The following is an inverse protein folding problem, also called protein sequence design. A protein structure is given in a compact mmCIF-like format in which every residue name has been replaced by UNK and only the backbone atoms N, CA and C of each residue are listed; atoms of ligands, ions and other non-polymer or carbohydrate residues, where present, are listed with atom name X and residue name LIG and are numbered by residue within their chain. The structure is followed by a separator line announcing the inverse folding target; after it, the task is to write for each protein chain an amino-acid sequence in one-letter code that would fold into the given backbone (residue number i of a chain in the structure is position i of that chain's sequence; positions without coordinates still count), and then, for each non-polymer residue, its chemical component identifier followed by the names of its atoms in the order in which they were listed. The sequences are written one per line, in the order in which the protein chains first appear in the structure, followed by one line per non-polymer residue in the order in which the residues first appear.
data_IF_445356252858
#
_entry.id   IF_445356252858
#
_cell.length_a   1.000
_cell.length_b   1.000
_cell.length_c   1.000
_cell.angle_alpha   90.00
_cell.angle_beta   90.00
_cell.angle_gamma   90.00
#
_symmetry.space_group_name_H-M   'P 1'
#
loop_
_entity.id
_entity.type
_entity.pdbx_description
1 polymer ?
#
# COMPACT_ATOMS: atom_id res chain seq x y z
N UNK A 1 -10.85 22.30 23.99
CA UNK A 1 -9.40 21.47 23.97
C UNK A 1 -9.61 19.95 24.17
N UNK A 2 -11.18 19.69 24.17
CA UNK A 2 -11.36 17.88 23.36
C UNK A 2 -11.29 17.69 21.98
N UNK A 3 -11.89 18.90 21.57
CA UNK A 3 -12.34 18.84 20.34
C UNK A 3 -10.35 19.34 19.14
N UNK A 4 -10.05 20.12 19.78
CA UNK A 4 -8.47 20.02 19.36
C UNK A 4 -7.84 18.59 19.09
N UNK A 5 -7.90 17.72 20.30
CA UNK A 5 -7.49 16.54 20.76
C UNK A 5 -8.11 15.85 19.18
N UNK A 6 -8.94 15.67 19.11
CA UNK A 6 -10.07 14.60 18.29
C UNK A 6 -9.16 14.52 17.25
N UNK A 7 -9.92 16.24 16.69
CA UNK A 7 -8.50 16.85 15.39
C UNK A 7 -7.58 16.15 15.04
N UNK A 8 -6.55 16.18 15.84
CA UNK A 8 -4.97 16.23 15.80
C UNK A 8 -5.19 14.82 15.66
N UNK A 9 -5.51 13.71 16.61
CA UNK A 9 -5.55 12.09 16.44
C UNK A 9 -5.99 11.90 14.73
N UNK A 10 -7.26 12.44 14.72
CA UNK A 10 -7.81 12.56 13.39
C UNK A 10 -6.89 12.82 12.13
N UNK A 11 -6.27 13.89 11.78
CA UNK A 11 -5.50 14.19 11.03
C UNK A 11 -3.63 13.59 11.01
N UNK A 12 -3.59 12.65 12.16
CA UNK A 12 -2.37 12.31 12.76
C UNK A 12 -2.81 10.46 11.51
N UNK A 13 -4.20 9.89 11.85
CA UNK A 13 -4.20 8.76 11.43
C UNK A 13 -4.57 9.15 9.73
N UNK A 14 -4.91 9.78 9.06
CA UNK A 14 -4.94 10.36 7.73
C UNK A 14 -3.52 10.57 6.97
N UNK A 15 -2.80 11.12 8.00
CA UNK A 15 -1.54 11.87 7.19
C UNK A 15 -0.51 10.87 6.99
N UNK A 16 -0.14 9.87 8.46
CA UNK A 16 0.37 8.62 8.92
C UNK A 16 0.18 8.01 7.59
N UNK A 17 -1.29 7.18 7.17
CA UNK A 17 -1.94 6.30 6.43
C UNK A 17 -1.41 7.02 5.13
N UNK A 18 -1.41 7.87 4.55
CA UNK A 18 -1.20 8.31 2.99
C UNK A 18 0.52 8.39 3.15
N UNK A 19 1.23 8.66 3.92
CA UNK A 19 2.63 8.86 3.78
C UNK A 19 3.05 6.78 4.26
N UNK A 20 3.02 6.34 4.88
CA UNK A 20 3.01 4.60 4.43
C UNK A 20 2.98 4.16 3.27
N UNK A 21 1.67 4.93 2.52
CA UNK A 21 1.57 4.11 1.27
C UNK A 21 1.88 4.82 0.50
N UNK A 22 2.25 5.41 0.44
CA UNK A 22 3.29 6.43 -0.62
C UNK A 22 4.77 5.67 -0.93
N UNK A 23 5.31 5.32 0.42
CA UNK A 23 6.26 4.48 0.71
C UNK A 23 6.25 3.20 0.06
N UNK A 24 5.37 2.66 0.21
CA UNK A 24 4.89 1.38 0.36
C UNK A 24 4.93 1.06 -1.68
N UNK A 25 3.95 2.01 -2.19
CA UNK A 25 4.07 2.12 -3.76
C UNK A 25 5.63 2.17 -4.59
N UNK A 26 6.38 2.97 -3.51
CA UNK A 26 7.25 3.26 -4.04
C UNK A 26 8.48 2.42 -4.21
N UNK A 27 8.29 1.64 -3.10
CA UNK A 27 8.62 0.12 -2.97
C UNK A 27 8.80 -0.80 -3.74
N UNK A 28 7.44 -0.92 -3.93
CA UNK A 28 7.50 -2.15 -4.81
C UNK A 28 7.05 -1.60 -6.46
N UNK A 29 7.51 -0.43 -6.92
CA UNK A 29 7.98 0.15 -8.18
C UNK A 29 9.47 -0.02 -8.05
N UNK A 30 10.18 0.30 -7.01
CA UNK A 30 11.37 0.25 -6.80
C UNK A 30 12.50 -1.30 -7.08
N UNK A 31 11.33 -2.13 -6.33
CA UNK A 31 11.73 -3.77 -6.64
C UNK A 31 11.65 -4.50 -7.67
N UNK A 32 10.45 -3.95 -8.66
CA UNK A 32 9.84 -4.80 -9.70
C UNK A 32 11.04 -3.90 -11.21
N UNK A 33 11.89 -2.86 -10.79
CA UNK A 33 12.26 -2.27 -11.22
C UNK A 33 13.95 -3.01 -11.36
N UNK A 34 14.23 -3.71 -9.83
CA UNK A 34 15.96 -4.43 -9.29
C UNK A 34 15.38 -5.77 -9.73
N UNK A 35 14.39 -6.22 -9.34
CA UNK A 35 13.97 -8.05 -9.45
C UNK A 35 13.29 -8.33 -10.79
N UNK A 36 12.83 -7.87 -11.27
CA UNK A 36 11.85 -7.89 -12.60
C UNK A 36 10.05 -7.87 -12.76
N UNK A 37 9.65 -7.49 -13.32
CA UNK A 37 8.09 -7.17 -12.89
C UNK A 37 7.47 -8.75 -13.16
N UNK A 38 7.55 -9.39 -12.13
CA UNK A 38 6.84 -10.54 -11.66
C UNK A 38 5.94 -10.53 -10.82
N UNK A 39 4.38 -11.03 -10.97
CA UNK A 39 3.72 -11.31 -10.12
C UNK A 39 4.14 -11.74 -9.18
N UNK A 40 5.46 -12.95 -8.79
CA UNK A 40 6.08 -13.47 -7.71
C UNK A 40 6.26 -12.32 -6.82
N UNK A 41 7.30 -11.66 -7.86
CA UNK A 41 7.87 -10.17 -7.23
C UNK A 41 7.40 -9.16 -5.69
N UNK A 42 5.50 -8.74 -6.63
CA UNK A 42 4.82 -8.51 -5.94
C UNK A 42 4.36 -9.11 -4.64
N UNK A 43 4.20 -10.27 -5.05
CA UNK A 43 3.55 -11.12 -3.73
C UNK A 43 4.62 -11.35 -2.93
N UNK A 44 6.03 -11.30 -3.29
CA UNK A 44 7.09 -11.45 -1.71
C UNK A 44 7.00 -10.16 -1.32
N UNK A 45 6.91 -9.26 -1.99
CA UNK A 45 6.56 -7.52 -1.28
C UNK A 45 5.70 -7.65 -0.49
N UNK A 46 4.55 -8.19 -0.96
CA UNK A 46 3.31 -8.10 -0.07
C UNK A 46 3.50 -9.11 1.12
N UNK A 47 4.04 -9.65 1.43
CA UNK A 47 4.13 -11.05 2.45
C UNK A 47 5.63 -9.88 3.29
N UNK A 48 6.94 -9.42 2.71
CA UNK A 48 7.54 -8.66 3.74
C UNK A 48 6.58 -7.80 4.38
N UNK A 49 5.79 -7.51 3.69
CA UNK A 49 5.35 -6.07 4.38
C UNK A 49 3.92 -6.59 5.26
N UNK A 50 3.41 -7.67 5.19
CA UNK A 50 2.60 -8.05 5.92
C UNK A 50 3.26 -8.56 7.16
N UNK A 51 4.15 -9.26 6.99
CA UNK A 51 5.24 -9.63 8.04
C UNK A 51 5.75 -8.65 8.96
N UNK A 52 6.20 -7.79 8.49
CA UNK A 52 6.47 -6.50 9.08
C UNK A 52 5.42 -5.93 10.02
N UNK A 53 4.27 -5.71 9.47
CA UNK A 53 3.08 -4.93 9.81
C UNK A 53 2.31 -5.83 11.21
N UNK A 54 2.19 -7.14 11.09
CA UNK A 54 2.43 -8.10 12.33
C UNK A 54 3.07 -8.32 13.03
N UNK A 55 4.21 -8.43 13.14
CA UNK A 55 5.54 -8.17 13.94
C UNK A 55 5.71 -7.10 14.55
N UNK A 56 5.26 -5.95 13.94
CA UNK A 56 5.33 -4.88 14.60
C UNK A 56 4.02 -4.22 15.32
N UNK A 57 3.15 -4.58 14.84
CA UNK A 57 2.13 -4.37 15.55
C UNK A 57 1.90 -5.06 16.91
N UNK A 58 2.39 -6.24 17.26
CA UNK A 58 2.01 -7.05 17.88
C UNK A 58 3.39 -6.88 18.70
N UNK A 59 4.63 -5.77 18.56
CA UNK A 59 5.91 -5.56 19.30
C UNK A 59 5.42 -3.96 20.24
N UNK A 60 4.73 -3.07 19.20
CA UNK A 60 4.40 -1.85 19.59
C UNK A 60 3.23 -1.77 20.42
N UNK A 61 2.60 -2.64 19.57
CA UNK A 61 1.06 -2.83 20.86
C UNK A 61 1.34 -3.32 21.77
N UNK A 62 2.26 -4.55 22.59
CA UNK A 62 2.76 -4.69 24.12
C UNK A 62 2.89 -3.29 24.25
N UNK A 63 4.20 -3.07 24.04
CA UNK A 63 5.10 -1.79 24.43
C UNK A 63 4.14 -0.81 24.37
N UNK A 64 3.24 -0.14 23.90
CA UNK A 64 1.82 0.83 24.08
C UNK A 64 1.02 0.91 25.16
N UNK A 65 0.66 -0.96 25.40
CA UNK A 65 0.01 -1.13 27.21
C UNK A 65 0.65 -0.94 28.09
N UNK A 66 2.21 -1.59 28.32
CA UNK A 66 2.79 -1.29 29.52
C UNK A 66 3.57 -0.16 29.82
N UNK A 67 3.64 0.76 28.54
CA UNK A 67 4.60 2.36 28.66
C UNK A 67 3.72 3.36 29.62
N UNK A 68 4.39 3.96 30.27
CA UNK A 68 4.10 5.12 31.17
C UNK A 68 3.22 6.36 30.17
N UNK A 69 3.99 6.09 28.72
CA UNK A 69 4.35 7.33 28.03
C UNK A 69 3.58 6.72 26.65
N UNK A 70 2.41 6.05 26.26
CA UNK A 70 2.25 5.54 25.07
C UNK A 70 2.67 6.37 23.97
N UNK A 71 2.33 7.80 24.02
CA UNK A 71 2.91 9.00 23.12
C UNK A 71 4.39 8.81 22.08
N UNK A 72 5.29 8.56 23.54
CA UNK A 72 6.69 8.33 23.47
C UNK A 72 6.78 6.83 22.57
N UNK A 73 5.90 5.75 22.26
CA UNK A 73 5.86 4.83 21.48
C UNK A 73 5.47 5.13 19.99
N UNK A 74 3.97 5.80 19.87
CA UNK A 74 3.86 6.05 18.69
C UNK A 74 4.49 6.84 17.67
N UNK A 75 5.19 7.80 18.54
CA UNK A 75 6.75 8.86 17.82
C UNK A 75 7.45 7.85 17.45
N UNK A 76 8.04 7.08 18.20
CA UNK A 76 9.42 6.19 17.78
C UNK A 76 8.71 5.31 16.83
N UNK A 77 7.81 4.75 16.69
CA UNK A 77 7.47 4.11 15.71
C UNK A 77 7.32 4.29 14.64
N UNK A 78 6.13 5.61 14.48
CA UNK A 78 6.55 6.83 13.19
C UNK A 78 7.89 7.12 12.85
N UNK A 79 8.48 8.17 13.60
CA UNK A 79 9.73 8.69 13.11
C UNK A 79 10.53 7.47 12.60
N UNK A 80 10.54 5.99 13.58
CA UNK A 80 11.41 5.54 12.88
C UNK A 80 11.16 4.53 11.22
N UNK A 81 9.67 4.59 11.15
CA UNK A 81 8.66 4.01 9.93
C UNK A 81 9.66 4.75 8.68
N UNK A 82 9.56 6.58 9.01
CA UNK A 82 10.00 7.59 8.02
C UNK A 82 11.25 7.33 8.03
N UNK A 83 12.32 7.09 8.91
CA UNK A 83 13.39 7.25 8.77
C UNK A 83 13.74 5.91 8.02
N UNK A 84 13.46 4.49 7.95
CA UNK A 84 13.54 3.26 7.39
C UNK A 84 13.06 3.38 5.84
N UNK A 85 11.74 4.01 5.63
CA UNK A 85 11.34 4.53 4.75
C UNK A 85 12.82 4.57 3.22
N UNK A 86 13.55 4.95 3.70
CA UNK A 86 14.94 5.18 2.48
C UNK A 86 16.09 4.20 2.70
N UNK A 87 15.59 2.81 3.51
CA UNK A 87 16.46 1.93 3.22
C UNK A 87 16.72 1.65 1.67
N UNK A 88 15.42 1.06 0.92
CA UNK A 88 15.57 1.10 -0.09
C UNK A 88 16.82 1.19 -1.01
N UNK A 89 16.52 2.90 -0.81
CA UNK A 89 16.99 3.69 -2.15
C UNK A 89 18.85 3.85 -1.55
N UNK A 90 18.85 3.70 -0.35
CA UNK A 90 20.18 3.39 0.14
C UNK A 90 21.04 2.18 -0.02
N UNK A 91 20.52 1.51 0.04
CA UNK A 91 20.75 -0.42 -0.21
C UNK A 91 20.81 -0.12 -1.89
N UNK A 92 19.86 0.32 -2.72
CA UNK A 92 19.91 0.14 -3.90
C UNK A 92 20.89 -0.26 -5.30
N UNK A 93 22.18 0.34 -4.99
CA UNK A 93 22.83 0.33 -5.16
C UNK A 93 24.19 -1.46 -5.18
N UNK A 94 23.88 -1.35 -3.97
CA UNK A 94 24.60 -2.63 -3.65
C UNK A 94 23.46 -3.71 -4.06
N UNK A 95 21.92 -3.71 -4.16
CA UNK A 95 21.29 -4.73 -4.71
C UNK A 95 21.31 -4.98 -6.43
N UNK A 96 21.37 -3.77 -6.53
CA UNK A 96 21.71 -4.54 -8.23
C UNK A 96 23.28 -4.54 -8.58
N UNK A 97 23.97 -4.69 -8.13
CA UNK A 97 25.68 -5.08 -8.14
C UNK A 97 25.17 -6.68 -7.86
N UNK A 98 25.09 -6.88 -6.65
CA UNK A 98 24.47 -8.06 -6.28
C UNK A 98 23.50 -9.43 -6.92
N UNK A 99 22.58 -8.51 -7.18
CA UNK A 99 21.38 -9.46 -7.77
C UNK A 99 21.40 -10.36 -8.75
N UNK A 100 22.51 -9.31 -9.63
CA UNK A 100 22.37 -10.73 -11.09
C UNK A 100 23.31 -12.04 -10.33
N UNK A 101 24.32 -11.54 -9.62
CA UNK A 101 24.99 -12.56 -9.31
C UNK A 101 24.09 -13.75 -8.50
N UNK A 102 23.07 -13.57 -7.60
CA UNK A 102 22.00 -14.46 -7.25
C UNK A 102 21.44 -14.88 -8.07
N UNK A 103 20.81 -13.88 -9.19
CA UNK A 103 19.64 -14.61 -9.97
C UNK A 103 20.82 -15.68 -11.18
N UNK A 104 21.96 -15.40 -11.18
CA UNK A 104 22.29 -16.61 -12.45
C UNK A 104 22.62 -18.37 -10.89
N UNK A 105 22.26 -17.78 -9.88
CA UNK A 105 22.80 -19.39 -8.98
C UNK A 105 21.56 -20.08 -8.74
N UNK A 106 20.16 -19.74 -9.75
CA UNK A 106 19.35 -20.32 -9.38
C UNK A 106 18.19 -20.06 -8.02
N UNK A 107 18.44 -19.48 -7.07
CA UNK A 107 17.91 -19.18 -6.11
C UNK A 107 17.16 -17.86 -6.27
N UNK A 108 16.68 -17.62 -7.44
CA UNK A 108 16.15 -15.94 -7.50
C UNK A 108 14.93 -16.15 -7.01
N UNK A 109 14.13 -16.93 -6.63
CA UNK A 109 13.08 -17.02 -5.38
C UNK A 109 13.42 -16.24 -4.25
N UNK A 110 14.16 -16.98 -3.62
CA UNK A 110 15.29 -16.69 -2.27
C UNK A 110 15.63 -15.49 -1.85
N UNK A 111 16.28 -15.25 -3.29
CA UNK A 111 16.86 -13.70 -3.22
C UNK A 111 16.21 -12.59 -3.28
N UNK A 112 14.39 -12.85 -4.29
CA UNK A 112 13.82 -11.85 -4.30
C UNK A 112 13.27 -11.54 -2.24
N UNK A 113 13.37 -12.55 -1.75
CA UNK A 113 12.53 -12.95 -0.95
C UNK A 113 13.66 -12.12 0.30
N UNK A 114 14.76 -12.31 0.33
CA UNK A 114 15.55 -12.06 1.10
C UNK A 114 15.78 -10.58 1.23
N UNK A 115 15.69 -10.26 -0.59
CA UNK A 115 16.28 -8.81 -0.55
C UNK A 115 14.72 -8.06 -0.45
N UNK A 116 13.50 -8.28 -0.67
CA UNK A 116 12.12 -7.64 -0.04
C UNK A 116 11.74 -7.76 1.93
N UNK A 117 12.68 -8.87 2.30
CA UNK A 117 12.76 -8.69 3.79
C UNK A 117 13.44 -7.85 4.09
N UNK A 118 14.57 -7.58 3.63
CA UNK A 118 16.01 -7.13 4.33
C UNK A 118 15.64 -5.64 3.84
N UNK A 119 15.15 -5.23 2.91
CA UNK A 119 14.34 -3.44 2.58
C UNK A 119 13.24 -2.83 2.89
N UNK A 120 12.12 -3.90 2.98
CA UNK A 120 10.97 -3.64 3.31
C UNK A 120 10.68 -3.34 4.62
N UNK A 121 11.19 -5.21 5.39
CA UNK A 121 10.68 -5.01 6.67
C UNK A 121 11.06 -4.30 7.75
N UNK A 122 12.03 -3.68 7.70
CA UNK A 122 12.11 -2.55 9.22
C UNK A 122 11.09 -1.54 8.42
N UNK A 123 10.75 -0.65 7.78
CA UNK A 123 9.75 0.10 7.61
C UNK A 123 8.48 0.01 8.11
N UNK A 124 8.20 -1.32 8.04
CA UNK A 124 6.90 -1.66 7.71
C UNK A 124 6.73 -2.70 9.24
N UNK A 125 7.70 -2.92 9.82
CA UNK A 125 8.03 -3.17 11.43
C UNK A 125 7.05 -1.65 12.45
N UNK A 126 8.22 -0.85 11.55
CA UNK A 126 8.36 0.08 12.73
C UNK A 126 6.40 0.73 12.23
N UNK A 127 6.19 0.92 10.84
CA UNK A 127 4.73 1.39 10.98
C UNK A 127 3.39 0.14 11.21
N UNK A 128 3.59 -1.31 11.19
CA UNK A 128 2.59 -1.55 12.14
C UNK A 128 2.58 -1.49 13.47
N UNK A 129 3.56 -0.62 14.38
CA UNK A 129 3.41 -0.49 15.49
C UNK A 129 2.02 1.16 15.72
N UNK A 130 1.89 1.97 14.43
CA UNK A 130 1.39 3.31 14.33
C UNK A 130 -0.44 2.84 14.99
N UNK A 131 -0.62 2.21 14.67
CA UNK A 131 -2.15 1.51 14.71
C UNK A 131 -2.33 1.04 16.14
N UNK A 132 -2.00 -0.16 16.47
CA UNK A 132 -1.96 -0.33 18.31
C UNK A 132 -1.61 0.83 18.91
N UNK A 133 -0.43 1.26 18.61
CA UNK A 133 0.09 2.41 19.66
C UNK A 133 -1.12 3.84 19.54
N UNK A 134 -1.52 4.19 18.11
CA UNK A 134 -2.56 5.33 18.11
C UNK A 134 -3.97 4.32 19.04
N UNK A 135 -4.10 3.48 18.81
CA UNK A 135 -5.43 2.69 19.51
C UNK A 135 -5.17 3.01 21.12
N UNK A 136 -4.26 2.40 21.91
CA UNK A 136 -4.26 2.72 23.29
C UNK A 136 -4.12 4.48 23.68
N UNK A 137 -3.98 5.34 22.72
CA UNK A 137 -4.02 6.63 23.13
C UNK A 137 -5.56 6.75 23.31
N UNK A 138 -6.89 6.73 22.45
CA UNK A 138 -7.77 6.60 22.56
C UNK A 138 -8.75 5.98 23.92
N UNK A 139 -8.08 4.87 23.97
CA UNK A 139 -8.58 3.74 25.12
C UNK A 139 -8.87 4.82 26.42
N UNK A 140 -10.81 4.58 26.61
CA UNK A 140 -11.04 5.24 27.58
C UNK A 140 -11.85 6.81 27.19
N UNK A 141 -11.66 7.29 25.89
CA UNK A 141 -12.50 8.50 25.62
C UNK A 141 -13.55 8.42 24.44
N UNK A 142 -14.23 6.98 24.33
CA UNK A 142 -15.04 6.25 23.49
C UNK A 142 -14.55 5.02 22.70
N UNK A 143 -13.96 4.09 24.01
CA UNK A 143 -13.72 2.70 23.73
C UNK A 143 -13.35 2.35 22.13
N UNK A 144 -13.72 1.22 21.56
CA UNK A 144 -13.68 0.65 20.50
C UNK A 144 -14.21 1.20 19.32
N UNK A 145 -15.18 1.95 19.31
CA UNK A 145 -15.89 2.66 18.32
C UNK A 145 -14.71 3.68 17.72
N UNK A 146 -13.87 5.12 18.55
CA UNK A 146 -12.74 5.76 18.33
C UNK A 146 -11.50 4.77 17.34
N UNK A 147 -11.15 4.04 17.75
CA UNK A 147 -10.38 2.71 17.83
C UNK A 147 -10.87 2.65 16.44
N UNK A 148 -11.81 1.97 15.55
CA UNK A 148 -12.15 1.73 14.77
C UNK A 148 -12.45 2.74 13.70
N UNK A 149 -12.56 4.30 13.89
CA UNK A 149 -12.82 5.36 13.24
C UNK A 149 -11.22 5.51 12.99
N UNK A 150 -10.13 5.75 13.67
CA UNK A 150 -9.05 6.04 13.81
C UNK A 150 -8.26 5.00 12.33
N UNK A 151 -8.65 4.06 12.49
CA UNK A 151 -7.98 2.95 11.93
C UNK A 151 -8.97 3.29 10.36
N UNK A 152 -10.18 3.47 10.44
CA UNK A 152 -10.74 3.63 8.83
C UNK A 152 -9.79 5.29 8.44
N UNK A 153 -9.95 6.44 8.70
CA UNK A 153 -9.18 7.52 8.78
C UNK A 153 -7.61 6.56 8.35
N UNK A 154 -7.05 5.84 9.00
CA UNK A 154 -5.80 6.05 8.32
C UNK A 154 -5.37 5.10 7.23
N UNK A 155 -6.60 4.01 7.01
CA UNK A 155 -6.92 2.96 5.67
C UNK A 155 -7.37 3.96 4.39
N UNK A 156 -8.78 5.31 4.55
CA UNK A 156 -8.60 6.60 3.79
C UNK A 156 -7.51 7.23 3.30
N UNK A 157 -6.45 7.65 4.34
CA UNK A 157 -5.46 7.72 3.85
C UNK A 157 -4.60 7.20 3.53
N UNK A 158 -4.22 6.02 3.53
CA UNK A 158 -3.65 4.72 2.86
C UNK A 158 -3.79 4.72 1.26
N UNK A 159 -5.28 4.71 1.26
CA UNK A 159 -5.77 4.88 -0.38
C UNK A 159 -5.47 6.23 -0.69
N UNK A 160 -5.35 7.38 -0.40
CA UNK A 160 -5.14 8.37 -1.09
C UNK A 160 -4.00 8.23 -1.42
N UNK A 161 -2.97 7.68 -0.48
CA UNK A 161 -1.56 7.50 -0.56
C UNK A 161 -1.20 6.92 -2.03
N UNK A 162 -1.94 5.53 -1.87
CA UNK A 162 -1.73 4.89 -3.28
C UNK A 162 -2.16 5.77 -4.64
N UNK A 163 -3.27 5.90 -4.19
CA UNK A 163 -3.52 6.80 -5.34
C UNK A 163 -2.67 8.13 -6.17
N UNK A 164 -2.05 9.01 -5.15
CA UNK A 164 -1.06 10.01 -5.10
C UNK A 164 0.34 9.15 -5.88
N UNK A 165 0.76 8.11 -4.91
CA UNK A 165 2.06 7.61 -5.33
C UNK A 165 1.98 7.00 -6.38
N UNK A 166 0.78 5.66 -6.88
CA UNK A 166 0.82 5.10 -8.16
C UNK A 166 0.01 5.83 -9.65
N UNK A 167 -0.23 7.23 -8.81
CA UNK A 167 -0.93 7.50 -10.38
C UNK A 167 -0.43 8.81 -11.03
N UNK A 168 0.10 9.64 -9.54
CA UNK A 168 0.61 10.95 -9.87
C UNK A 168 2.33 11.30 -9.83
N UNK A 169 2.54 11.00 -8.17
CA UNK A 169 4.29 11.42 -7.70
C UNK A 169 5.02 10.41 -8.32
N UNK A 170 4.83 9.30 -8.47
CA UNK A 170 5.95 8.40 -9.31
C UNK A 170 6.29 8.65 -10.91
N UNK A 171 5.55 8.88 -11.48
CA UNK A 171 5.73 9.40 -12.75
C UNK A 171 6.26 10.82 -12.86
N UNK A 172 5.70 12.31 -12.29
CA UNK A 172 6.01 13.30 -12.04
C UNK A 172 7.04 13.36 -11.70
N UNK A 173 7.53 13.06 -10.49
CA UNK A 173 8.61 13.39 -9.07
C UNK A 173 9.39 12.31 -9.22
N UNK A 174 9.42 11.09 -9.46
CA UNK A 174 10.18 9.71 -9.34
C UNK A 174 10.22 9.50 -8.05
N UNK A 175 10.82 8.21 -7.70
CA UNK A 175 10.60 7.52 -6.47
C UNK A 175 11.40 8.32 -4.89
N UNK A 176 12.12 9.09 -5.14
CA UNK A 176 12.79 9.77 -4.28
C UNK A 176 11.74 10.43 -3.71
N UNK A 177 11.76 11.63 -4.46
CA UNK A 177 10.34 12.90 -3.76
C UNK A 177 9.24 11.80 -3.33
N UNK A 178 8.86 10.69 -3.88
CA UNK A 178 7.11 10.47 -3.13
C UNK A 178 8.15 10.21 -1.62
N UNK A 179 9.13 9.62 -1.46
CA UNK A 179 9.25 9.04 -0.35
C UNK A 179 9.41 9.69 1.14
N UNK A 180 10.02 10.88 0.29
CA UNK A 180 10.77 12.20 1.12
C UNK A 180 9.01 13.06 1.52
N UNK A 181 8.46 13.06 0.81
CA UNK A 181 6.77 13.27 1.03
C UNK A 181 6.16 12.84 1.84
N UNK A 182 6.42 11.48 1.76
CA UNK A 182 6.02 10.19 2.42
C UNK A 182 6.39 10.60 4.04
N UNK A 183 7.75 10.36 4.21
CA UNK A 183 8.08 10.82 5.17
C UNK A 183 8.11 11.71 5.88
N UNK A 184 7.91 13.33 5.54
CA UNK A 184 7.52 14.76 5.72
C UNK A 184 6.31 14.37 6.30
N UNK A 185 5.24 13.98 5.48
CA UNK A 185 3.82 13.42 5.99
C UNK A 185 3.68 13.44 7.09
N UNK A 186 4.32 11.80 7.38
CA UNK A 186 4.68 11.33 8.69
C UNK A 186 4.91 12.09 9.78
N UNK A 187 6.17 12.35 9.86
CA UNK A 187 7.15 13.41 10.24
C UNK A 187 6.34 14.70 11.11
N UNK A 188 5.20 15.46 10.12
CA UNK A 188 4.31 16.61 10.06
C UNK A 188 3.18 16.07 11.22
N UNK A 189 2.57 14.44 11.05
CA UNK A 189 1.59 14.05 11.61
C UNK A 189 2.42 13.98 12.87
N UNK A 190 3.27 13.61 13.49
CA UNK A 190 3.29 13.21 14.60
C UNK A 190 4.21 14.83 15.78
N UNK A 191 4.39 15.26 14.99
CA UNK A 191 4.67 16.65 15.64
C UNK A 191 2.75 17.50 16.19
N UNK A 192 1.76 16.92 15.32
CA UNK A 192 0.73 17.49 15.65
C UNK A 192 -0.02 16.59 17.04
N UNK A 193 0.58 15.86 17.49
CA UNK A 193 0.32 15.15 18.62
C UNK A 193 1.13 15.78 19.64
N UNK A 194 -0.14 16.28 20.42
CA UNK A 194 0.29 17.51 22.01
C UNK A 194 1.03 15.86 22.58
N UNK A 195 1.78 16.66 23.88
CA UNK A 195 1.87 15.51 24.99
C UNK A 195 1.25 15.73 26.03
N UNK A 196 0.51 14.71 26.51
CA UNK A 196 -0.54 14.60 27.47
C UNK A 196 0.67 15.27 29.03
N UNK A 197 -0.08 15.97 29.16
CA UNK A 197 0.44 16.80 30.51
C UNK A 197 -0.78 15.45 31.49
N UNK A 198 0.37 14.93 32.30
CA UNK A 198 0.16 14.27 33.79
C UNK A 198 -1.08 12.86 34.23
N UNK A 199 -0.75 12.08 34.74
CA UNK A 199 -1.54 11.06 35.70
C UNK A 199 -2.69 10.28 34.71
N UNK A 200 -1.79 9.48 34.13
CA UNK A 200 -2.88 7.99 33.86
C UNK A 200 -2.69 7.42 35.50
N UNK A 201 -3.63 7.93 36.69
CA UNK A 201 -4.24 7.46 37.44
C UNK A 201 -4.43 6.00 37.12
N UNK A 202 -3.64 5.28 37.48
CA UNK A 202 -3.74 3.57 37.43
C UNK A 202 -5.08 3.06 38.35
N UNK A 203 -6.22 3.29 37.76
CA UNK A 203 -7.71 2.53 37.58
C UNK A 203 -7.35 1.70 36.08
N UNK A 204 -6.00 0.53 36.69
CA UNK A 204 -5.86 -0.54 35.88
C UNK A 204 -7.32 -1.34 36.72
N UNK A 205 -8.20 -0.98 36.38
CA UNK A 205 -9.42 -2.11 36.75
C UNK A 205 -9.29 -2.87 35.42
N UNK A 206 -8.26 -3.88 34.82
CA UNK A 206 -8.02 -4.59 34.09
C UNK A 206 -9.14 -5.08 34.04
N UNK A 207 -10.59 -4.41 32.43
CA UNK A 207 -10.67 -5.82 32.26
C UNK A 207 -10.04 -7.14 31.79
N UNK A 208 -10.60 -8.06 32.82
CA UNK A 208 -10.09 -9.46 33.21
C UNK A 208 -10.17 -10.11 31.08
N UNK A 209 -9.00 -9.19 30.87
CA UNK A 209 -9.26 -9.67 29.39
C UNK A 209 -8.77 -10.76 28.97
N UNK A 210 -9.80 -11.83 28.91
CA UNK A 210 -9.54 -13.32 28.65
C UNK A 210 -9.22 -13.06 27.29
N UNK A 211 -7.96 -13.47 27.33
CA UNK A 211 -7.35 -13.78 26.29
C UNK A 211 -8.09 -14.15 25.07
N UNK A 212 -8.06 -13.38 24.14
CA UNK A 212 -8.80 -13.96 23.27
C UNK A 212 -8.67 -15.75 22.54
N UNK A 213 -10.22 -16.59 22.73
CA UNK A 213 -9.48 -17.72 22.45
C UNK A 213 -9.24 -18.38 21.44
N UNK A 214 -7.81 -19.45 21.21
CA UNK A 214 -6.99 -19.47 20.17
C UNK A 214 -7.93 -20.15 19.08
N UNK A 215 -9.58 -20.21 19.20
CA UNK A 215 -10.44 -20.17 18.19
C UNK A 215 -10.42 -18.77 17.38
N UNK A 216 -10.52 -17.97 18.07
CA UNK A 216 -10.78 -16.72 17.41
C UNK A 216 -9.61 -15.97 16.70
N UNK A 217 -8.45 -16.32 17.46
CA UNK A 217 -6.96 -16.20 16.37
C UNK A 217 -7.22 -17.00 15.09
N UNK A 218 -7.16 -18.15 15.22
CA UNK A 218 -6.98 -19.01 14.47
C UNK A 218 -8.38 -18.48 13.34
N UNK A 219 -9.09 -18.34 13.49
CA UNK A 219 -10.64 -17.61 12.48
C UNK A 219 -9.77 -16.40 11.33
N UNK A 220 -9.72 -15.13 12.86
CA UNK A 220 -9.23 -14.04 11.68
C UNK A 220 -7.94 -14.32 10.93
N UNK A 221 -6.83 -14.91 11.36
CA UNK A 221 -5.55 -15.27 10.51
C UNK A 221 -5.93 -16.28 9.46
N UNK A 222 -6.75 -16.97 9.68
CA UNK A 222 -7.56 -17.94 8.06
C UNK A 222 -8.28 -16.47 7.32
N UNK A 223 -8.88 -15.55 7.75
CA UNK A 223 -9.75 -14.60 7.16
C UNK A 223 -8.77 -13.95 6.74
N UNK A 224 -7.62 -13.49 6.82
CA UNK A 224 -6.89 -12.56 6.36
C UNK A 224 -6.06 -13.30 5.68
N UNK A 225 -5.65 -14.03 5.65
CA UNK A 225 -4.68 -15.18 4.62
C UNK A 225 -5.51 -15.65 3.42
N UNK A 226 -7.00 -15.62 3.60
CA UNK A 226 -7.68 -15.56 2.63
C UNK A 226 -7.82 -13.97 1.73
N UNK A 227 -8.00 -12.91 2.03
CA UNK A 227 -8.36 -11.83 2.29
C UNK A 227 -6.79 -11.47 1.12
N UNK A 228 -5.53 -11.72 1.69
CA UNK A 228 -4.39 -11.41 0.74
C UNK A 228 -4.03 -12.42 -0.01
N UNK A 229 -4.39 -13.04 -0.35
CA UNK A 229 -4.76 -14.61 -1.54
C UNK A 229 -5.70 -14.00 -2.78
N UNK A 230 -6.92 -13.44 -2.20
CA UNK A 230 -7.66 -13.16 -3.23
C UNK A 230 -6.90 -11.35 -3.61
N UNK A 231 -6.19 -10.85 -2.98
CA UNK A 231 -5.78 -9.51 -3.21
C UNK A 231 -4.35 -10.01 -4.24
N UNK A 232 -3.87 -10.55 -4.24
CA UNK A 232 -2.95 -11.07 -4.83
C UNK A 232 -3.21 -11.90 -6.44
N UNK A 233 -4.77 -12.69 -6.44
CA UNK A 233 -5.43 -12.83 -7.57
C UNK A 233 -5.89 -11.80 -8.54
N UNK A 234 -6.30 -10.81 -7.67
CA UNK A 234 -7.34 -9.73 -8.56
C UNK A 234 -6.04 -8.88 -8.78
N UNK A 235 -5.01 -8.93 -8.46
CA UNK A 235 -3.44 -7.76 -8.67
C UNK A 235 -2.93 -8.60 -9.93
N UNK A 236 -2.79 -9.90 -9.99
CA UNK A 236 -2.49 -10.53 -11.10
C UNK A 236 -3.45 -10.07 -12.34
N UNK A 237 -4.49 -10.25 -11.93
CA UNK A 237 -5.59 -9.82 -13.61
C UNK A 237 -5.98 -8.31 -13.89
N UNK A 238 -5.74 -7.60 -13.09
CA UNK A 238 -6.05 -6.42 -13.41
C UNK A 238 -4.39 -6.23 -13.80
N UNK A 239 -3.24 -6.65 -13.61
CA UNK A 239 -2.15 -6.50 -14.60
C UNK A 239 -2.19 -7.06 -15.96
N UNK A 240 -2.71 -8.27 -16.60
CA UNK A 240 -3.10 -8.43 -17.85
C UNK A 240 -4.19 -7.57 -18.20
N UNK A 241 -4.81 -6.91 -17.52
CA UNK A 241 -5.89 -5.69 -18.53
C UNK A 241 -5.14 -4.33 -18.07
N UNK A 242 -4.48 -3.94 -17.78
CA UNK A 242 -3.70 -2.77 -17.00
C UNK A 242 -2.56 -2.32 -18.00
N UNK A 243 -1.84 -4.08 -17.87
CA UNK A 243 -0.19 -4.06 -18.85
C UNK A 243 1.03 -3.46 -17.99
N UNK A 244 0.69 -2.80 -16.90
CA UNK A 244 1.46 -2.19 -16.09
C UNK A 244 1.24 -3.00 -14.35
N UNK A 245 2.56 -3.66 -13.86
CA UNK A 245 2.09 -4.19 -12.14
C UNK A 245 2.07 -2.57 -11.23
N UNK A 246 2.55 -1.85 -11.63
CA UNK A 246 2.62 -0.89 -10.44
C UNK A 246 1.25 -0.33 -10.34
N UNK A 247 0.79 0.05 -11.29
CA UNK A 247 -0.61 0.41 -11.85
C UNK A 247 -1.53 -0.49 -11.50
N UNK A 248 -1.42 -1.71 -11.43
CA UNK A 248 -2.45 -2.61 -11.34
C UNK A 248 -2.20 -3.14 -9.66
N UNK A 249 -1.25 -3.12 -8.82
CA UNK A 249 -0.96 -2.87 -7.05
C UNK A 249 -1.75 -1.61 -6.49
N UNK A 250 -1.38 -0.64 -7.49
CA UNK A 250 -2.09 0.71 -6.63
C UNK A 250 -3.43 0.65 -6.65
N UNK A 251 -3.85 -0.04 -8.02
CA UNK A 251 -5.53 0.21 -8.11
C UNK A 251 -6.10 -0.81 -7.07
N UNK A 252 -5.53 -1.71 -7.32
CA UNK A 252 -5.94 -3.01 -6.09
C UNK A 252 -6.07 -2.41 -4.35
N UNK A 253 -4.54 -2.11 -4.47
CA UNK A 253 -4.51 -1.76 -2.73
C UNK A 253 -5.49 -0.52 -2.37
N UNK A 254 -6.02 0.82 -3.46
CA UNK A 254 -6.68 1.70 -3.33
C UNK A 254 -8.53 0.98 -3.03
N UNK A 255 -8.44 0.07 -3.72
CA UNK A 255 -9.89 -0.90 -3.53
C UNK A 255 -10.09 -1.33 -2.37
N UNK A 256 -9.18 -2.05 -1.62
CA UNK A 256 -8.74 -3.56 -0.42
C UNK A 256 -8.77 -1.99 0.62
N UNK A 257 -8.17 -0.98 0.43
CA UNK A 257 -8.08 -0.14 1.38
C UNK A 257 -9.43 1.30 1.86
N UNK A 258 -9.51 1.79 0.58
CA UNK A 258 -10.69 2.33 0.79
C UNK A 258 -12.02 1.48 1.25
N UNK A 259 -12.15 0.08 1.02
CA UNK A 259 -13.07 -0.87 1.70
C UNK A 259 -13.23 -0.88 3.22
N UNK A 260 -11.88 -0.85 3.43
CA UNK A 260 -11.45 -1.45 5.08
C UNK A 260 -11.49 0.36 5.38
N UNK A 261 -11.39 1.10 5.11
CA UNK A 261 -11.38 2.66 5.49
C UNK A 261 -13.27 3.25 5.84
N UNK A 262 -14.07 2.74 4.84
CA UNK A 262 -15.49 2.89 4.42
C UNK A 262 -16.32 2.02 5.36
N UNK A 263 -15.56 0.55 5.58
CA UNK A 263 -16.05 -0.41 6.40
C UNK A 263 -15.42 0.01 7.97
N UNK A 264 -14.56 0.33 8.63
CA UNK A 264 -14.36 0.67 9.86
C UNK A 264 -15.26 1.87 10.29
N UNK A 265 -15.44 2.93 9.54
CA UNK A 265 -16.04 3.98 9.17
C UNK A 265 -17.63 3.33 9.88
N UNK A 266 -18.40 2.92 8.88
CA UNK A 266 -19.81 2.67 8.61
C UNK A 266 -20.31 1.66 9.20
N UNK A 267 -19.86 0.61 9.37
CA UNK A 267 -19.89 -0.63 10.11
C UNK A 267 -20.05 -0.72 11.57
N UNK A 268 -19.97 0.60 11.86
CA UNK A 268 -20.42 0.79 13.53
C UNK A 268 -21.95 0.57 13.87
N UNK A 269 -22.59 1.17 12.79
CA UNK A 269 -24.24 1.08 12.74
C UNK A 269 -24.56 -0.26 12.69
N UNK A 270 -24.07 -0.94 11.81
CA UNK A 270 -24.19 -2.28 11.92
C UNK A 270 -23.80 -3.34 12.93
N UNK A 271 -22.58 -3.33 13.24
CA UNK A 271 -21.94 -3.97 13.96
C UNK A 271 -22.93 -4.14 15.62
N UNK A 272 -23.79 -2.80 15.81
CA UNK A 272 -24.38 -2.65 17.69
C UNK A 272 -25.75 -3.09 17.19
N UNK A 273 -25.98 -3.64 15.87
CA UNK A 273 -27.58 -4.21 15.33
C UNK A 273 -26.98 -5.90 15.47
N UNK A 274 -26.10 -6.47 15.25
CA UNK A 274 -25.64 -8.03 14.76
C UNK A 274 -25.74 -8.33 16.80
N UNK A 275 -26.83 -9.33 16.77
CA UNK A 275 -27.27 -10.39 17.68
C UNK A 275 -26.04 -11.27 18.22
N UNK A 276 -25.86 -11.80 17.11
CA UNK A 276 -24.51 -12.85 17.25
C UNK A 276 -23.13 -12.85 15.80
N UNK A 277 -22.00 -12.12 16.37
CA UNK A 277 -21.07 -11.37 16.11
C UNK A 277 -20.20 -12.58 15.06
N UNK A 278 -20.33 -13.94 15.18
CA UNK A 278 -19.92 -14.89 14.57
C UNK A 278 -20.35 -15.28 13.55
N UNK A 279 -22.11 -15.56 13.72
CA UNK A 279 -22.80 -15.68 12.46
C UNK A 279 -22.60 -14.44 11.68
N UNK A 280 -22.50 -13.16 11.83
CA UNK A 280 -22.46 -11.72 10.92
C UNK A 280 -21.62 -12.11 10.29
N UNK A 281 -20.03 -12.44 11.18
CA UNK A 281 -18.83 -12.55 10.42
C UNK A 281 -18.92 -13.60 9.09
N UNK A 282 -19.49 -14.89 9.47
CA UNK A 282 -19.36 -16.39 9.08
C UNK A 282 -20.43 -15.55 7.32
N UNK A 283 -21.43 -14.94 7.53
CA UNK A 283 -21.89 -14.16 6.70
C UNK A 283 -21.18 -13.10 5.82
N UNK A 284 -20.32 -12.00 6.44
CA UNK A 284 -19.26 -11.66 5.46
C UNK A 284 -18.23 -11.82 4.62
N UNK A 285 -17.84 -13.06 5.57
CA UNK A 285 -16.87 -14.06 4.43
C UNK A 285 -17.49 -14.65 3.72
N UNK A 286 -19.23 -14.98 3.72
CA UNK A 286 -19.60 -15.66 2.20
C UNK A 286 -19.76 -14.96 1.21
N UNK A 287 -20.09 -13.37 1.65
CA UNK A 287 -20.23 -12.41 0.80
C UNK A 287 -19.30 -12.05 0.24
N UNK A 288 -17.59 -12.41 0.67
CA UNK A 288 -16.68 -11.49 0.34
C UNK A 288 -16.19 -12.85 -0.44
N UNK A 289 -16.31 -13.85 -0.44
CA UNK A 289 -15.85 -15.33 -1.36
C UNK A 289 -16.92 -15.08 -2.48
N UNK A 290 -17.99 -14.57 -2.51
CA UNK A 290 -19.02 -14.64 -4.01
C UNK A 290 -18.11 -13.48 -4.51
N UNK A 291 -18.05 -12.29 -3.67
CA UNK A 291 -17.93 -10.92 -4.55
C UNK A 291 -16.47 -11.04 -5.19
N UNK A 292 -15.55 -12.08 -4.69
CA UNK A 292 -14.42 -12.60 -5.30
C UNK A 292 -14.40 -13.05 -6.50
N UNK A 293 -15.00 -14.44 -6.39
CA UNK A 293 -15.50 -15.37 -7.49
C UNK A 293 -16.39 -14.88 -8.49
N UNK A 294 -17.56 -14.37 -8.46
CA UNK A 294 -18.36 -13.92 -9.39
C UNK A 294 -17.53 -12.72 -10.38
N UNK A 295 -17.17 -11.54 -10.16
CA UNK A 295 -16.42 -11.14 -11.29
C UNK A 295 -15.71 -12.06 -12.06
N UNK A 296 -14.54 -12.49 -11.50
CA UNK A 296 -13.91 -13.59 -12.34
C UNK A 296 -14.59 -14.66 -13.55
N UNK A 297 -15.74 -15.11 -12.81
CA UNK A 297 -16.46 -15.82 -14.15
C UNK A 297 -16.83 -15.17 -14.85
N UNK A 298 -17.39 -13.88 -14.78
CA UNK A 298 -17.65 -12.57 -15.75
C UNK A 298 -16.54 -11.94 -16.53
N UNK A 299 -15.32 -12.76 -15.99
CA UNK A 299 -14.02 -12.01 -16.96
C UNK A 299 -14.33 -11.79 -18.23
N UNK A 300 -14.74 -12.84 -18.76
CA UNK A 300 -14.78 -13.16 -20.14
C UNK A 300 -15.88 -11.99 -20.94
N UNK A 301 -16.95 -12.31 -20.36
CA UNK A 301 -18.11 -11.23 -20.67
C UNK A 301 -17.69 -10.02 -20.28
N UNK A 302 -16.71 -9.51 -19.37
CA UNK A 302 -16.30 -8.04 -19.23
C UNK A 302 -15.25 -7.44 -20.35
N UNK A 303 -14.15 -8.71 -20.33
CA UNK A 303 -13.27 -8.26 -21.61
C UNK A 303 -14.54 -7.87 -23.17
N UNK A 304 -15.45 -8.94 -23.18
CA UNK A 304 -15.99 -8.59 -24.17
C UNK A 304 -17.62 -7.05 -24.17
N UNK A 305 -17.95 -7.13 -23.36
CA UNK A 305 -18.33 -5.65 -23.09
C UNK A 305 -17.27 -4.39 -23.14
N UNK A 306 -16.36 -4.61 -22.57
CA UNK A 306 -15.38 -3.17 -22.33
C UNK A 306 -14.72 -3.45 -23.64
N UNK A 307 -14.74 -4.03 -24.36
CA UNK A 307 -14.31 -3.87 -25.91
C UNK A 307 -15.42 -3.73 -26.77
N UNK A 308 -16.77 -3.56 -26.66
CA UNK A 308 -18.03 -3.25 -26.83
C UNK A 308 -17.80 -1.81 -26.63
N UNK A 309 -18.07 -0.94 -25.13
CA UNK A 309 -17.96 0.40 -24.50
C UNK A 309 -16.90 1.07 -25.10
N UNK A 310 -15.29 0.41 -25.61
CA UNK A 310 -14.93 0.86 -25.99
C UNK A 310 -14.72 1.09 -27.63
N UNK A 311 -15.57 1.07 -27.91
CA UNK A 311 -16.27 1.02 -29.76
C UNK A 311 -17.12 2.25 -29.54
N UNK A 312 -18.11 1.68 -28.80
CA UNK A 312 -19.51 2.65 -28.42
C UNK A 312 -19.24 3.98 -27.22
N UNK A 313 -18.65 4.05 -26.94
CA UNK A 313 -18.64 5.22 -26.18
C UNK A 313 -17.24 5.98 -25.66
N UNK A 314 -17.10 7.09 -26.21
CA UNK A 314 -16.02 8.23 -26.42
C UNK A 314 -16.11 8.81 -24.76
N UNK A 315 -16.56 8.80 -24.09
CA UNK A 315 -16.45 8.91 -22.82
C UNK A 315 -15.37 8.41 -21.71
N UNK A 316 -15.18 6.92 -21.66
CA UNK A 316 -14.30 6.18 -21.24
C UNK A 316 -13.14 6.25 -21.99
N UNK A 317 -12.98 6.49 -22.96
CA UNK A 317 -11.61 6.48 -24.10
C UNK A 317 -11.32 7.96 -23.70
N UNK A 318 -11.82 9.00 -23.85
CA UNK A 318 -11.41 10.43 -23.53
C UNK A 318 -10.85 11.10 -22.04
N UNK A 319 -11.57 10.71 -20.82
CA UNK A 319 -10.75 11.55 -19.87
C UNK A 319 -10.11 10.07 -19.08
N UNK A 320 -10.39 8.65 -19.28
CA UNK A 320 -9.52 7.73 -18.51
C UNK A 320 -8.58 7.83 -19.49
N UNK A 321 -8.69 7.74 -20.91
CA UNK A 321 -7.38 7.50 -21.58
C UNK A 321 -6.82 8.90 -22.07
N UNK A 322 -7.52 10.07 -21.84
CA UNK A 322 -6.82 11.33 -21.45
C UNK A 322 -5.76 11.24 -20.25
N UNK A 323 -6.08 11.16 -19.15
CA UNK A 323 -4.99 10.94 -18.20
C UNK A 323 -4.24 9.89 -18.51
N UNK A 324 -4.39 8.64 -19.10
CA UNK A 324 -3.56 7.50 -19.08
C UNK A 324 -2.62 8.10 -20.35
N UNK A 325 -3.19 9.00 -21.43
CA UNK A 325 -2.20 9.56 -22.64
C UNK A 325 -1.34 10.80 -22.17
N UNK A 326 -1.40 10.99 -21.15
CA UNK A 326 -0.76 12.49 -20.24
C UNK A 326 0.39 11.71 -20.19
N UNK A 327 0.85 10.74 -19.36
CA UNK A 327 1.74 9.39 -18.83
C UNK A 327 2.50 9.14 -20.12
N UNK A 328 1.99 8.99 -20.94
CA UNK A 328 2.72 8.45 -22.22
C UNK A 328 3.35 9.42 -23.60
N UNK A 329 2.71 10.59 -23.12
CA UNK A 329 3.26 11.70 -23.77
C UNK A 329 4.72 12.33 -22.80
N UNK A 330 4.52 12.31 -22.07
CA UNK A 330 5.58 12.66 -21.01
C UNK A 330 7.21 11.43 -21.22
N UNK A 331 6.13 10.00 -21.51
CA UNK A 331 7.46 9.09 -21.22
C UNK A 331 8.27 9.55 -22.96
N UNK A 332 7.84 9.52 -24.31
CA UNK A 332 8.37 10.02 -25.33
C UNK A 332 9.17 11.17 -25.45
N UNK A 333 9.12 12.16 -24.27
CA UNK A 333 9.91 13.56 -24.16
C UNK A 333 11.53 13.03 -23.72
N UNK A 334 11.04 11.73 -22.11
CA UNK A 334 12.57 11.47 -22.25
C UNK A 334 13.25 10.55 -22.73
N UNK A 335 12.67 9.81 -23.63
CA UNK A 335 13.40 8.71 -24.38
C UNK A 335 14.10 9.06 -25.28
N UNK A 336 13.90 10.49 -25.90
CA UNK A 336 14.49 11.19 -26.90
C UNK A 336 15.65 12.24 -26.64
N UNK A 337 15.32 11.92 -25.19
CA UNK A 337 16.68 13.24 -24.79
C UNK A 337 18.14 12.16 -24.68
N UNK A 338 17.82 10.93 -24.32
CA UNK A 338 19.04 10.02 -24.27
C UNK A 338 18.93 9.11 -25.29
N UNK A 339 20.42 9.33 -26.51
CA UNK A 339 20.51 8.61 -27.74
C UNK A 339 21.62 7.49 -27.64
N UNK A 340 21.23 6.73 -26.55
CA UNK A 340 22.62 5.75 -26.32
C UNK A 340 21.87 4.02 -26.07
N UNK A 341 20.72 3.78 -26.40
CA UNK A 341 20.22 2.43 -26.29
C UNK A 341 19.36 1.76 -27.55
N UNK A 342 19.93 2.15 -28.63
CA UNK A 342 19.72 1.53 -30.01
C UNK A 342 20.42 0.55 -30.38
N UNK A 343 21.81 -0.32 -29.62
CA UNK A 343 22.29 -1.08 -30.11
C UNK A 343 21.87 -2.03 -29.29
N UNK A 344 21.21 -2.76 -28.72
CA UNK A 344 21.12 -3.94 -28.07
C UNK A 344 19.66 -4.72 -28.32
N UNK A 345 18.73 -4.48 -28.99
CA UNK A 345 17.53 -5.04 -29.82
C UNK A 345 17.43 -5.42 -31.74
N UNK A 346 18.63 -5.76 -31.51
CA UNK A 346 18.59 -6.68 -33.15
C UNK A 346 18.86 -8.11 -33.26
N UNK A 347 17.90 -8.70 -32.87
CA UNK A 347 17.90 -10.16 -32.48
C UNK A 347 16.84 -10.48 -32.19
N UNK A 348 15.33 -10.18 -32.26
CA UNK A 348 13.82 -10.81 -32.86
C UNK A 348 12.89 -9.88 -33.81
N UNK A 349 12.95 -10.80 -34.94
CA UNK A 349 11.71 -10.59 -36.05
C UNK A 349 10.29 -10.27 -35.70
N UNK A 350 9.73 -8.48 -35.22
CA UNK A 350 8.53 -8.72 -35.51
C UNK A 350 8.20 -7.35 -36.02
N UNK A 351 7.42 -7.72 -37.24
CA UNK A 351 7.06 -6.13 -37.46
C UNK A 351 6.52 -5.20 -36.77
N UNK A 352 7.35 -3.94 -37.04
CA UNK A 352 7.11 -2.68 -35.94
C UNK A 352 7.12 -1.99 -37.24
N UNK A 353 6.40 -1.08 -37.46
CA UNK A 353 6.48 -0.26 -39.14
C UNK A 353 7.85 1.21 -38.58
N UNK A 354 8.49 1.71 -39.39
CA UNK A 354 9.66 2.76 -39.13
C UNK A 354 9.06 3.76 -38.37
N UNK A 355 9.88 4.01 -37.39
CA UNK A 355 9.74 5.28 -37.02
C UNK A 355 9.74 6.18 -38.12
N UNK A 356 8.78 7.05 -38.31
CA UNK A 356 8.29 8.24 -39.11
C UNK A 356 9.45 9.26 -39.59
N UNK A 357 9.73 9.51 -40.69
CA UNK A 357 11.28 10.09 -41.44
C UNK A 357 10.78 11.68 -40.46
N UNK A 358 10.08 12.18 -39.89
CA UNK A 358 10.26 13.52 -39.47
C UNK A 358 10.46 14.12 -38.10
N UNK A 359 11.33 12.96 -37.71
CA UNK A 359 12.00 13.88 -36.57
C UNK A 359 14.00 14.01 -36.85
N UNK A 360 14.55 13.76 -37.86
CA UNK A 360 15.46 14.07 -38.24
C UNK A 360 15.95 15.33 -38.92
N UNK A 361 15.18 16.05 -39.39
CA UNK A 361 15.35 17.28 -40.16
C UNK A 361 15.55 18.47 -39.60
N UNK A 362 16.00 18.52 -38.39
CA UNK A 362 15.86 19.46 -37.21
C UNK A 362 17.39 20.11 -36.60
N UNK A 363 17.85 19.40 -37.15
CA UNK A 363 19.42 19.79 -36.44
C UNK A 363 20.45 20.05 -37.39
N UNK A 364 20.14 20.33 -38.69
CA UNK A 364 20.75 21.57 -39.73
C UNK A 364 20.59 22.10 -40.42
N UNK A 365 19.97 23.57 -40.23
CA UNK A 365 20.05 24.56 -40.44
C UNK A 365 19.84 25.92 -39.71
N UNK A 366 20.44 26.86 -38.95
CA UNK A 366 19.60 27.60 -38.00
C UNK A 366 21.16 28.35 -37.01
#
# INVERSE_FOLDING_TARGET
MVNDRAVSMSAFALLSGVGVLLAQVAWNRQLLLVTGGSVDATAVVLTAFMLGLGFGGRFFGRRAEVSKNPVSVLRIAAGCAAAASFLPVVLAPAVRSLYPIIYSSGLQFYARFLVALLLIFPATFFAGGIVPAMGRLVEGQGGTAKVSRLYGLNSLGSALGGFLAGFVLLEAAGITITLVLGAVLTVVSIMMINRPRSSIETVVESASGTRPGSFFLVVYAVSGMLALAWEMVWTRQLTFVLGNSTYAFSTMGIMVLLGIGVGSIGGRRVAVSVKNPLVAFGFVQVLLGLASVIPLTLLGSFLSLAGKLSFSGGWAGTTFGGFWRMGRHHFRRHSCGNGLHASLYGAYGSNIPPCGQGCCQRTQTG
#
